data_IF_964598961118
#
_entry.id   IF_964598961118
#
_cell.length_a   1.000
_cell.length_b   1.000
_cell.length_c   1.000
_cell.angle_alpha   90.00
_cell.angle_beta   90.00
_cell.angle_gamma   90.00
#
_symmetry.space_group_name_H-M   'P 1'
#
loop_
_entity.id
_entity.type
_entity.pdbx_description
1 polymer ?
#
# COMPACT_ATOMS: atom_id res chain seq x y z
N UNK A 1 -56.05 48.69 -31.24
CA UNK A 1 -54.97 47.81 -30.10
C UNK A 1 -54.67 46.90 -31.14
N UNK A 2 -53.84 46.71 -32.11
CA UNK A 2 -54.28 45.02 -33.09
C UNK A 2 -53.08 44.15 -31.72
N UNK A 3 -53.30 42.93 -32.22
CA UNK A 3 -52.79 41.94 -31.49
C UNK A 3 -50.87 41.54 -32.05
N UNK A 4 -50.91 40.41 -31.19
CA UNK A 4 -49.31 39.66 -31.88
C UNK A 4 -48.19 39.53 -31.21
N UNK A 5 -47.67 39.04 -30.37
CA UNK A 5 -46.52 38.30 -30.26
C UNK A 5 -46.04 36.67 -30.56
N UNK A 6 -45.35 36.48 -31.43
CA UNK A 6 -45.43 35.48 -32.14
C UNK A 6 -44.26 34.48 -31.37
N UNK A 7 -44.88 33.28 -31.07
CA UNK A 7 -44.57 31.93 -30.98
C UNK A 7 -42.73 31.73 -31.81
N UNK A 8 -41.65 31.55 -31.55
CA UNK A 8 -40.51 31.15 -32.17
C UNK A 8 -40.22 29.79 -31.13
N UNK A 9 -40.29 28.85 -31.97
CA UNK A 9 -39.37 27.44 -31.50
C UNK A 9 -38.70 27.07 -31.74
N UNK A 10 -37.60 26.65 -30.40
CA UNK A 10 -36.31 26.18 -30.43
C UNK A 10 -35.81 25.06 -30.44
N UNK A 11 -35.18 24.42 -31.63
CA UNK A 11 -35.16 23.20 -31.81
C UNK A 11 -33.98 22.46 -30.88
N UNK A 12 -34.39 21.62 -30.01
CA UNK A 12 -33.94 21.01 -29.29
C UNK A 12 -32.32 19.81 -30.15
N UNK A 13 -31.56 20.14 -30.47
CA UNK A 13 -30.68 18.78 -30.31
C UNK A 13 -30.25 17.97 -29.62
N UNK A 14 -30.52 16.16 -29.78
CA UNK A 14 -30.16 15.13 -28.76
C UNK A 14 -28.99 14.98 -28.23
N UNK A 15 -28.76 15.14 -27.62
CA UNK A 15 -27.38 14.73 -26.43
C UNK A 15 -26.71 13.07 -27.12
N UNK A 16 -25.67 13.70 -27.30
CA UNK A 16 -24.83 12.28 -28.04
C UNK A 16 -24.77 11.38 -26.46
N UNK A 17 -25.17 9.43 -26.90
CA UNK A 17 -25.20 8.60 -25.66
C UNK A 17 -23.41 8.46 -25.08
N UNK A 18 -23.67 7.91 -23.87
CA UNK A 18 -22.40 7.84 -22.99
C UNK A 18 -21.83 6.83 -23.67
N UNK A 19 -20.69 6.78 -23.73
CA UNK A 19 -19.54 6.22 -24.03
C UNK A 19 -19.19 4.47 -22.96
N UNK A 20 -19.02 3.13 -23.55
CA UNK A 20 -18.87 2.09 -22.84
C UNK A 20 -17.59 1.95 -22.40
N UNK A 21 -17.63 1.91 -20.88
CA UNK A 21 -16.24 1.54 -20.58
C UNK A 21 -15.86 0.35 -20.52
N UNK A 22 -14.65 -0.03 -21.27
CA UNK A 22 -14.17 -1.46 -21.46
C UNK A 22 -13.49 -2.09 -20.15
N UNK A 23 -14.08 -3.55 -19.92
CA UNK A 23 -14.41 -4.64 -19.06
C UNK A 23 -13.05 -4.68 -18.69
N UNK A 24 -12.55 -4.81 -17.10
CA UNK A 24 -11.08 -4.64 -16.84
C UNK A 24 -11.08 -6.31 -16.69
N UNK A 25 -10.06 -7.00 -17.35
CA UNK A 25 -9.71 -8.16 -17.32
C UNK A 25 -9.11 -8.82 -15.71
N UNK A 26 -9.37 -9.82 -15.20
CA UNK A 26 -8.93 -10.53 -13.85
C UNK A 26 -7.57 -10.59 -14.19
N UNK A 27 -6.67 -10.22 -12.87
CA UNK A 27 -5.32 -10.64 -12.86
C UNK A 27 -4.84 -12.13 -12.97
N UNK A 28 -3.77 -12.85 -13.40
CA UNK A 28 -3.36 -13.84 -13.58
C UNK A 28 -2.57 -14.73 -12.30
N UNK A 29 -3.50 -15.97 -11.79
CA UNK A 29 -3.06 -16.52 -10.90
C UNK A 29 -1.74 -17.16 -11.31
N UNK A 30 -0.59 -17.25 -10.84
CA UNK A 30 0.78 -17.90 -10.66
C UNK A 30 0.52 -19.58 -9.65
N UNK A 31 0.46 -20.56 -10.86
CA UNK A 31 0.34 -21.66 -9.56
C UNK A 31 2.19 -22.03 -9.70
N UNK A 32 1.56 -23.09 -8.24
CA UNK A 32 2.88 -23.64 -7.54
C UNK A 32 3.79 -24.45 -7.88
N UNK A 33 5.12 -24.32 -7.55
CA UNK A 33 5.89 -25.09 -7.96
C UNK A 33 6.15 -26.30 -7.24
N UNK A 34 6.57 -27.54 -8.14
CA UNK A 34 6.61 -28.84 -7.16
C UNK A 34 8.08 -29.05 -7.26
N UNK A 35 8.36 -30.15 -6.53
CA UNK A 35 10.17 -30.64 -5.94
C UNK A 35 10.77 -31.43 -6.83
N UNK A 36 11.78 -32.00 -6.57
CA UNK A 36 12.41 -33.50 -6.67
C UNK A 36 13.24 -33.60 -7.93
N UNK A 37 14.53 -33.23 -8.22
CA UNK A 37 15.18 -34.43 -8.48
C UNK A 37 16.97 -34.90 -8.28
N UNK A 38 16.76 -36.17 -7.30
CA UNK A 38 18.17 -37.07 -6.99
C UNK A 38 19.47 -36.53 -8.21
N UNK A 39 20.25 -36.79 -7.87
CA UNK A 39 21.25 -37.94 -8.33
C UNK A 39 22.59 -37.97 -7.53
N UNK A 40 22.61 -38.80 -7.84
CA UNK A 40 23.95 -39.79 -6.98
C UNK A 40 25.20 -39.97 -7.41
N UNK A 41 26.55 -39.92 -7.29
CA UNK A 41 27.76 -39.80 -7.57
C UNK A 41 28.73 -40.59 -6.26
N UNK A 42 28.94 -41.32 -6.59
CA UNK A 42 29.76 -42.20 -5.42
C UNK A 42 31.51 -42.04 -6.12
N UNK A 43 32.43 -41.80 -5.73
CA UNK A 43 33.75 -42.41 -5.63
C UNK A 43 34.67 -41.86 -4.77
N UNK A 44 35.20 -42.92 -3.89
CA UNK A 44 36.59 -43.26 -3.16
C UNK A 44 37.65 -42.56 -2.70
N UNK A 45 37.79 -42.71 -1.49
CA UNK A 45 38.80 -42.33 -0.57
C UNK A 45 40.39 -43.03 -0.87
N UNK A 46 41.09 -42.00 -0.70
CA UNK A 46 43.07 -42.27 -0.28
C UNK A 46 43.39 -41.17 0.68
N UNK A 47 44.30 -41.33 1.80
CA UNK A 47 44.56 -40.55 2.72
C UNK A 47 45.94 -39.85 1.98
N UNK A 48 45.90 -38.49 1.92
CA UNK A 48 47.11 -38.11 1.84
C UNK A 48 47.38 -36.78 2.63
N UNK A 49 48.90 -36.72 3.42
CA UNK A 49 48.89 -35.43 4.87
C UNK A 49 48.54 -34.39 4.64
N UNK A 50 48.81 -33.57 5.24
CA UNK A 50 47.54 -32.19 5.86
C UNK A 50 48.98 -31.01 5.48
N UNK A 51 48.89 -30.01 5.06
CA UNK A 51 49.62 -29.03 5.16
C UNK A 51 48.38 -28.00 6.00
N UNK A 52 49.58 -27.23 7.01
CA UNK A 52 49.26 -26.70 7.94
C UNK A 52 48.26 -25.27 7.59
N UNK A 53 46.85 -25.31 7.87
CA UNK A 53 45.71 -24.07 7.01
C UNK A 53 46.05 -23.01 7.76
N UNK A 54 46.50 -21.91 6.77
CA UNK A 54 46.13 -20.52 7.10
C UNK A 54 44.64 -20.35 7.54
N UNK A 55 44.20 -19.50 7.77
CA UNK A 55 42.65 -18.87 8.17
C UNK A 55 42.30 -18.40 6.70
N UNK A 56 41.82 -19.15 6.14
CA UNK A 56 41.32 -19.25 4.63
C UNK A 56 39.38 -18.35 5.25
N UNK A 57 40.06 -16.83 5.06
CA UNK A 57 38.39 -15.89 5.39
C UNK A 57 37.61 -16.75 4.22
N UNK A 58 37.20 -17.37 3.87
CA UNK A 58 36.00 -17.62 2.90
C UNK A 58 34.50 -16.43 3.35
N UNK A 59 35.29 -15.48 2.54
CA UNK A 59 34.06 -14.35 2.28
C UNK A 59 32.61 -15.44 1.78
N UNK A 60 31.86 -15.61 2.48
CA UNK A 60 31.09 -15.99 2.08
C UNK A 60 30.01 -14.66 1.21
N UNK A 61 29.15 -15.05 -0.14
CA UNK A 61 28.59 -14.22 -0.76
C UNK A 61 27.28 -13.74 0.11
N UNK A 62 27.27 -11.99 0.35
CA UNK A 62 26.66 -11.31 1.54
C UNK A 62 27.12 -11.92 2.65
N UNK A 63 27.13 -9.87 3.13
CA UNK A 63 27.52 -9.72 4.41
C UNK A 63 26.48 -10.02 5.05
N UNK A 64 26.42 -11.19 6.40
CA UNK A 64 25.43 -10.94 6.84
C UNK A 64 25.25 -9.26 8.01
N UNK A 65 23.98 -8.92 7.51
CA UNK A 65 23.98 -7.17 7.88
C UNK A 65 23.16 -7.73 9.07
N UNK A 66 23.61 -7.68 10.21
CA UNK A 66 22.87 -7.47 11.20
C UNK A 66 21.45 -7.02 11.42
N UNK A 67 21.48 -5.36 10.77
CA UNK A 67 20.06 -4.21 10.44
C UNK A 67 20.24 -4.55 9.05
N UNK A 68 18.88 -3.98 8.87
CA UNK A 68 17.96 -3.55 7.99
C UNK A 68 17.72 -2.14 8.14
N UNK A 69 18.13 -1.45 6.94
CA UNK A 69 17.24 -0.46 7.17
C UNK A 69 15.95 0.44 6.56
N UNK A 70 14.87 0.88 7.31
CA UNK A 70 13.65 1.65 7.45
C UNK A 70 13.43 2.57 6.94
N UNK A 71 12.53 2.48 5.76
CA UNK A 71 12.18 4.43 5.40
C UNK A 71 10.62 3.60 4.98
N UNK A 72 9.81 4.75 4.71
CA UNK A 72 8.51 5.76 4.35
C UNK A 72 8.53 5.70 2.70
N UNK A 73 8.55 5.13 2.23
CA UNK A 73 8.38 5.64 0.67
C UNK A 73 6.76 6.62 0.70
N UNK A 74 6.90 7.33 -0.30
CA UNK A 74 5.59 8.04 -0.67
C UNK A 74 5.70 8.17 -1.98
N UNK A 75 4.17 7.92 -2.00
CA UNK A 75 3.70 7.83 -3.56
C UNK A 75 2.84 8.40 -3.95
N UNK A 76 2.68 9.11 -4.88
CA UNK A 76 1.28 10.16 -5.49
C UNK A 76 0.21 9.05 -5.81
N UNK A 77 -1.32 9.77 -4.89
CA UNK A 77 -2.25 8.41 -4.63
C UNK A 77 -2.61 8.93 -6.43
N UNK A 78 -3.25 7.63 -6.90
CA UNK A 78 -3.44 7.54 -8.24
C UNK A 78 -5.05 7.91 -8.33
N UNK A 79 -5.80 8.71 -7.53
CA UNK A 79 -7.19 9.08 -7.38
C UNK A 79 -7.04 10.03 -6.44
N UNK A 80 -7.27 11.53 -6.89
CA UNK A 80 -7.27 13.29 -6.12
C UNK A 80 -8.67 11.88 -4.85
N UNK A 81 -8.60 12.68 -3.48
CA UNK A 81 -10.13 13.25 -3.06
C UNK A 81 -10.48 14.00 -2.78
N UNK A 82 -11.65 14.87 -3.24
CA UNK A 82 -12.74 15.56 -3.41
C UNK A 82 -12.55 16.19 -1.61
N UNK A 83 -12.37 15.60 -0.52
CA UNK A 83 -13.25 15.91 0.27
C UNK A 83 -11.71 16.35 1.31
N UNK A 84 -10.57 15.60 0.77
CA UNK A 84 -9.56 15.58 1.56
C UNK A 84 -8.30 16.65 1.16
N UNK A 85 -9.05 17.73 0.84
CA UNK A 85 -7.47 18.64 -0.07
C UNK A 85 -5.88 19.29 -0.11
N UNK A 86 -6.08 19.02 1.09
CA UNK A 86 -4.08 18.97 0.98
C UNK A 86 -3.70 17.31 0.28
N UNK A 87 -2.84 17.45 -0.13
CA UNK A 87 -1.83 16.98 -1.33
C UNK A 87 -1.44 15.71 0.19
N UNK A 88 -1.77 14.34 -0.29
CA UNK A 88 -2.09 12.74 1.37
C UNK A 88 -0.75 12.05 0.14
N UNK A 89 0.14 11.84 0.11
CA UNK A 89 1.04 10.66 -0.67
C UNK A 89 0.55 9.31 0.32
N UNK A 90 0.09 8.56 -1.05
CA UNK A 90 0.38 6.87 0.22
C UNK A 90 1.89 6.55 0.63
N UNK A 91 1.47 5.35 1.62
CA UNK A 91 3.07 5.25 2.13
C UNK A 91 3.21 4.20 2.87
N UNK A 92 3.62 3.39 3.90
CA UNK A 92 3.81 2.36 4.31
C UNK A 92 5.27 2.13 5.01
N UNK A 93 5.48 1.31 5.41
CA UNK A 93 7.11 0.57 5.99
C UNK A 93 7.64 0.28 4.92
N UNK A 94 8.93 0.46 4.35
CA UNK A 94 9.60 0.05 3.57
C UNK A 94 10.64 -0.62 4.08
N UNK A 95 11.12 -2.13 4.24
CA UNK A 95 12.53 -2.83 4.76
C UNK A 95 13.34 -3.09 3.87
N UNK A 96 14.61 -2.43 3.66
CA UNK A 96 15.31 -2.75 2.48
C UNK A 96 16.13 -4.32 3.31
N UNK A 97 16.00 -5.23 2.27
CA UNK A 97 16.73 -5.99 2.95
C UNK A 97 18.11 -6.67 1.63
N UNK A 98 18.05 -5.96 0.75
CA UNK A 98 19.08 -5.76 0.15
C UNK A 98 19.55 -4.28 -0.67
N UNK A 99 20.66 -4.23 0.00
CA UNK A 99 21.25 -2.66 -0.04
C UNK A 99 21.90 -2.47 -1.43
N UNK A 100 22.17 -3.46 -2.41
CA UNK A 100 23.29 -3.16 -3.32
C UNK A 100 22.43 -3.45 -4.36
N UNK A 101 21.05 -3.97 -4.40
CA UNK A 101 19.72 -3.35 -4.98
C UNK A 101 18.58 -2.67 -4.74
N UNK A 102 18.67 -2.25 -3.64
CA UNK A 102 17.70 -1.32 -3.12
C UNK A 102 16.12 -2.16 -2.89
N UNK A 103 16.30 -3.17 -2.91
CA UNK A 103 15.52 -4.03 -3.00
C UNK A 103 14.79 -4.61 -1.42
N UNK A 104 13.56 -5.02 -1.23
CA UNK A 104 12.99 -4.93 0.09
C UNK A 104 11.56 -5.27 0.11
N UNK A 105 10.73 -5.24 1.66
CA UNK A 105 9.77 -5.38 1.20
C UNK A 105 8.86 -4.08 2.34
N UNK A 106 7.58 -3.96 1.11
CA UNK A 106 7.01 -2.85 1.43
C UNK A 106 5.45 -3.17 2.34
N UNK A 107 5.46 -3.15 3.25
CA UNK A 107 4.10 -3.61 4.01
C UNK A 107 3.17 -2.17 3.92
N UNK A 108 2.19 -2.42 3.81
CA UNK A 108 1.34 -1.13 3.55
C UNK A 108 -0.17 -1.51 3.56
N UNK A 109 -1.32 -0.37 3.91
CA UNK A 109 -2.85 -0.54 3.63
C UNK A 109 -2.99 0.32 2.39
N UNK A 110 -3.45 -0.41 1.70
CA UNK A 110 -4.37 -0.73 0.20
C UNK A 110 -5.52 -0.06 0.02
N UNK A 111 -6.34 -0.06 -0.88
CA UNK A 111 -7.59 0.01 -0.92
C UNK A 111 -7.91 1.55 -0.94
N UNK A 112 -9.66 1.33 -1.06
CA UNK A 112 -9.93 3.20 -0.96
C UNK A 112 -11.16 3.14 0.33
N UNK A 113 -11.02 4.22 1.26
CA UNK A 113 -11.75 4.27 2.52
C UNK A 113 -13.46 4.64 2.08
N UNK A 114 -13.66 4.43 0.55
CA UNK A 114 -15.32 4.70 -0.11
C UNK A 114 -15.77 3.13 0.19
N UNK A 115 -14.76 2.17 0.20
CA UNK A 115 -15.37 0.50 -0.39
C UNK A 115 -15.57 -0.01 1.12
N UNK A 116 -16.49 -0.52 0.81
CA UNK A 116 -17.43 -1.75 1.70
C UNK A 116 -16.83 -1.78 2.50
N UNK A 117 -15.42 -2.56 2.53
CA UNK A 117 -14.43 -3.00 3.67
C UNK A 117 -13.38 -2.65 3.88
N UNK A 118 -13.15 -1.20 3.56
CA UNK A 118 -12.01 -0.19 3.75
C UNK A 118 -11.02 -0.33 2.97
N UNK A 119 -9.72 -0.23 3.64
CA UNK A 119 -8.35 0.03 3.23
C UNK A 119 -8.06 -1.84 3.49
N UNK A 120 -6.87 -2.29 3.41
CA UNK A 120 -6.79 -4.11 3.71
C UNK A 120 -5.25 -3.83 3.39
N UNK A 121 -4.36 -4.33 4.30
CA UNK A 121 -2.96 -4.72 5.19
C UNK A 121 -2.48 -5.67 3.74
N UNK A 122 -1.25 -5.72 3.20
CA UNK A 122 -0.85 -5.70 2.19
C UNK A 122 0.41 -5.53 2.14
N UNK A 123 1.54 -6.95 1.81
CA UNK A 123 2.99 -6.76 1.84
C UNK A 123 3.68 -7.04 0.40
N UNK A 124 3.91 -6.49 0.01
CA UNK A 124 4.78 -6.14 -1.91
C UNK A 124 6.30 -6.44 -1.23
N UNK A 125 6.59 -7.96 -1.54
CA UNK A 125 7.72 -8.50 -1.33
C UNK A 125 8.63 -8.28 -2.80
N UNK A 126 10.17 -7.84 -2.65
CA UNK A 126 10.98 -7.85 -3.84
C UNK A 126 10.57 -6.15 -3.80
N UNK A 127 9.81 -5.15 -3.90
CA UNK A 127 9.87 -4.17 -3.84
C UNK A 127 10.87 -3.24 -4.10
N UNK A 128 11.16 -2.20 -5.01
CA UNK A 128 12.02 -1.35 -5.12
C UNK A 128 11.68 0.15 -5.60
N UNK A 129 10.68 0.63 -4.18
CA UNK A 129 10.24 1.62 -4.51
C UNK A 129 10.56 2.98 -5.87
N UNK A 130 11.52 3.09 -5.62
CA UNK A 130 11.82 4.19 -6.79
C UNK A 130 11.66 3.61 -8.47
N UNK A 131 11.65 2.53 -8.21
CA UNK A 131 11.52 1.60 -9.73
C UNK A 131 9.54 2.61 -10.65
N UNK A 132 8.75 2.78 -9.42
CA UNK A 132 7.89 3.21 -9.76
C UNK A 132 7.67 4.63 -10.39
N UNK A 133 6.75 5.17 -11.36
CA UNK A 133 6.57 6.35 -11.88
C UNK A 133 5.90 7.06 -10.92
N UNK A 134 5.36 6.61 -9.56
CA UNK A 134 4.18 6.90 -8.83
C UNK A 134 5.61 7.83 -7.97
N UNK A 135 6.39 7.14 -7.28
CA UNK A 135 7.69 7.62 -6.42
C UNK A 135 7.83 9.06 -6.49
N UNK A 136 7.31 9.84 -4.97
CA UNK A 136 8.33 10.91 -4.63
C UNK A 136 9.51 11.01 -3.63
N UNK A 137 9.49 10.13 -2.97
CA UNK A 137 10.17 10.37 -2.14
C UNK A 137 10.80 8.64 -0.76
N UNK A 138 12.12 8.58 -0.41
CA UNK A 138 11.95 7.79 0.87
C UNK A 138 12.55 8.84 1.99
N UNK A 139 11.72 8.51 2.82
CA UNK A 139 12.53 9.34 4.50
C UNK A 139 13.09 8.07 5.27
N UNK A 140 13.78 8.09 5.59
CA UNK A 140 14.96 6.80 6.45
C UNK A 140 14.03 7.30 8.24
N UNK A 141 13.49 6.36 8.57
CA UNK A 141 12.40 6.50 10.01
C UNK A 141 13.67 5.41 11.13
N UNK A 142 14.49 4.38 10.41
CA UNK A 142 15.03 3.71 11.70
C UNK A 142 16.14 2.73 11.05
N UNK A 143 16.10 1.38 11.82
CA UNK A 143 17.07 0.37 11.33
C UNK A 143 16.14 -0.48 12.52
N UNK A 144 15.85 -2.57 11.51
CA UNK A 144 15.57 -3.15 12.75
C UNK A 144 16.58 -4.32 12.48
N UNK A 145 16.93 -5.40 13.24
CA UNK A 145 17.30 -6.34 13.37
C UNK A 145 17.29 -7.44 12.68
N UNK A 146 17.99 -8.18 11.77
CA UNK A 146 17.80 -9.72 10.37
C UNK A 146 16.90 -10.66 11.35
N UNK A 147 16.84 -10.59 12.90
CA UNK A 147 16.57 -11.35 13.37
C UNK A 147 15.02 -11.33 13.83
N UNK A 148 14.37 -9.89 14.21
CA UNK A 148 13.51 -9.34 13.93
C UNK A 148 12.78 -8.98 12.74
N UNK A 149 13.24 -9.38 11.70
CA UNK A 149 12.39 -8.83 10.32
C UNK A 149 11.06 -9.78 10.07
N UNK A 150 11.28 -11.33 10.35
CA UNK A 150 10.24 -12.15 9.90
C UNK A 150 8.72 -11.66 11.06
N UNK A 151 9.06 -11.02 12.17
CA UNK A 151 7.84 -10.48 13.50
C UNK A 151 7.38 -9.84 12.73
N UNK A 152 7.96 -8.51 11.82
CA UNK A 152 6.95 -7.44 11.43
C UNK A 152 5.83 -7.78 10.48
N UNK A 153 5.33 -9.02 9.88
CA UNK A 153 4.70 -8.51 8.63
C UNK A 153 3.28 -9.54 10.24
N UNK A 154 3.31 -10.26 11.00
CA UNK A 154 1.91 -10.56 12.04
C UNK A 154 1.86 -9.36 12.68
N UNK A 155 3.01 -8.59 13.28
CA UNK A 155 2.78 -7.33 14.13
C UNK A 155 1.75 -6.41 13.49
N UNK A 156 1.97 -5.79 12.55
CA UNK A 156 1.21 -5.29 11.41
C UNK A 156 0.18 -5.48 10.79
N UNK A 157 -0.23 -6.66 10.70
CA UNK A 157 -1.34 -6.97 9.84
C UNK A 157 -2.33 -7.24 11.23
N UNK A 158 -1.67 -7.57 12.57
CA UNK A 158 -2.90 -7.70 13.58
C UNK A 158 -3.26 -6.07 14.02
N UNK A 159 -2.74 -4.94 13.45
CA UNK A 159 -3.56 -3.84 13.44
C UNK A 159 -4.80 -3.60 12.67
N UNK A 160 -5.54 -2.60 13.28
CA UNK A 160 -6.63 -2.26 13.05
C UNK A 160 -6.30 -1.25 11.39
N UNK A 161 -7.22 -1.92 10.37
CA UNK A 161 -7.02 -1.24 8.79
C UNK A 161 -7.66 -0.09 8.70
N UNK A 162 -7.80 1.13 8.32
CA UNK A 162 -8.41 1.93 7.64
C UNK A 162 -10.11 1.50 7.28
N UNK A 163 -11.25 1.79 7.97
CA UNK A 163 -12.65 1.80 7.54
C UNK A 163 -13.04 2.44 6.56
N UNK A 164 -14.24 2.01 6.69
CA UNK A 164 -14.92 3.12 5.27
C UNK A 164 -15.15 4.28 5.90
N UNK A 165 -15.29 5.14 5.42
CA UNK A 165 -15.31 6.32 6.05
C UNK A 165 -15.69 7.39 4.97
N UNK A 166 -15.99 7.35 3.90
CA UNK A 166 -16.69 7.63 2.77
C UNK A 166 -17.88 6.95 2.48
N UNK A 167 -18.83 7.44 1.58
CA UNK A 167 -19.89 7.22 0.78
C UNK A 167 -19.99 7.93 -0.49
N UNK A 168 -20.58 7.40 -1.31
CA UNK A 168 -21.49 8.33 -2.85
C UNK A 168 -22.80 8.39 -2.10
N UNK A 169 -23.26 10.17 -1.87
CA UNK A 169 -24.73 10.17 -1.66
C UNK A 169 -26.03 9.87 -2.65
N UNK A 170 -26.62 8.33 -2.49
CA UNK A 170 -27.51 8.56 -3.72
C UNK A 170 -29.13 8.84 -2.76
N UNK A 171 -29.19 9.64 -1.74
CA UNK A 171 -30.27 9.33 -0.60
C UNK A 171 -30.45 11.23 -0.97
N UNK A 172 -29.55 11.58 -0.71
CA UNK A 172 -30.57 13.30 -1.23
C UNK A 172 -31.31 13.73 -2.43
N UNK A 173 -32.43 13.96 -1.92
CA UNK A 173 -33.50 15.01 -3.00
C UNK A 173 -32.92 16.03 -3.73
N UNK A 174 -31.71 16.82 -2.73
CA UNK A 174 -30.92 17.75 -3.77
C UNK A 174 -30.56 17.67 -4.65
N UNK A 175 -30.69 17.48 -6.42
CA UNK A 175 -30.08 17.22 -7.11
C UNK A 175 -28.20 17.53 -7.64
N UNK A 176 -28.52 18.94 -6.77
CA UNK A 176 -26.70 19.76 -6.26
C UNK A 176 -26.04 18.67 -5.78
N UNK A 177 -26.45 17.94 -4.96
CA UNK A 177 -25.43 16.84 -4.16
C UNK A 177 -25.58 15.39 -4.50
N UNK A 178 -26.59 15.02 -5.42
CA UNK A 178 -26.97 13.79 -5.85
C UNK A 178 -25.66 13.25 -6.45
N UNK A 179 -24.62 11.70 -6.30
CA UNK A 179 -23.61 11.15 -6.70
C UNK A 179 -22.36 11.67 -5.75
N UNK A 180 -22.51 13.25 -5.09
CA UNK A 180 -20.99 13.50 -4.59
C UNK A 180 -20.48 12.61 -3.22
N UNK A 181 -19.30 12.33 -3.44
CA UNK A 181 -18.50 11.94 -1.70
C UNK A 181 -19.12 12.34 -1.31
N UNK A 182 -19.41 11.92 0.03
CA UNK A 182 -19.78 12.59 1.56
C UNK A 182 -19.36 11.63 2.80
N UNK A 183 -18.95 12.46 3.89
CA UNK A 183 -18.42 11.32 4.50
C UNK A 183 -19.65 10.47 5.42
N UNK A 184 -19.33 9.27 6.07
CA UNK A 184 -20.17 8.32 6.09
C UNK A 184 -19.51 7.64 7.73
N UNK A 185 -20.30 7.02 8.32
CA UNK A 185 -20.29 6.11 9.52
C UNK A 185 -19.97 4.92 8.88
N UNK A 186 -18.83 3.90 9.52
CA UNK A 186 -18.26 2.46 9.39
C UNK A 186 -19.81 1.38 8.45
N UNK A 187 -21.06 2.09 8.82
CA UNK A 187 -21.59 1.21 8.38
C UNK A 187 -22.66 1.88 6.95
N UNK A 188 -21.49 2.96 6.50
CA UNK A 188 -21.90 3.74 5.61
C UNK A 188 -23.22 4.65 5.55
N UNK A 189 -23.68 4.41 6.23
CA UNK A 189 -24.83 5.89 7.20
C UNK A 189 -24.79 7.07 6.93
N UNK A 190 -24.91 8.21 6.97
CA UNK A 190 -24.47 9.52 6.73
C UNK A 190 -24.70 9.94 8.13
N UNK A 191 -24.02 10.73 8.54
CA UNK A 191 -23.74 11.37 9.91
C UNK A 191 -25.34 12.26 10.19
N UNK A 192 -25.59 12.42 11.48
CA UNK A 192 -26.49 13.39 11.45
C UNK A 192 -26.39 14.89 11.91
N UNK A 193 -27.69 15.88 11.59
CA UNK A 193 -27.25 17.20 11.90
C UNK A 193 -26.33 17.27 13.31
N UNK A 194 -24.95 17.60 13.54
CA UNK A 194 -24.50 17.90 14.61
C UNK A 194 -23.73 16.58 15.24
N UNK A 195 -23.93 15.47 14.72
CA UNK A 195 -23.39 14.14 14.55
C UNK A 195 -21.61 14.82 14.72
N UNK A 196 -21.26 14.27 15.52
CA UNK A 196 -19.34 14.43 15.94
C UNK A 196 -18.44 13.53 14.74
N UNK A 197 -17.72 13.94 13.31
CA UNK A 197 -17.48 12.93 12.52
C UNK A 197 -16.16 12.41 13.32
N UNK A 198 -15.73 11.09 13.34
CA UNK A 198 -14.61 10.43 13.40
C UNK A 198 -13.57 10.92 12.69
N UNK A 199 -12.19 10.98 13.12
CA UNK A 199 -10.99 11.20 12.95
C UNK A 199 -10.87 10.30 11.66
N UNK A 200 -10.19 11.28 10.60
CA UNK A 200 -9.87 10.73 9.16
C UNK A 200 -8.86 9.67 9.15
N UNK A 201 -9.10 8.82 8.94
CA UNK A 201 -7.78 7.84 9.07
C UNK A 201 -7.14 7.02 7.48
N UNK A 202 -6.35 7.45 6.37
CA UNK A 202 -5.78 6.77 5.57
C UNK A 202 -4.66 5.95 5.59
N UNK A 203 -3.82 5.46 4.38
CA UNK A 203 -2.44 4.38 4.61
C UNK A 203 -1.48 5.46 5.52
N UNK A 204 -1.61 6.98 5.20
CA UNK A 204 -0.59 7.65 5.88
C UNK A 204 -0.79 7.92 7.13
N UNK A 205 -1.71 7.56 7.94
CA UNK A 205 -2.42 8.03 9.43
C UNK A 205 -1.92 6.52 9.96
N UNK A 206 -2.18 5.66 9.37
CA UNK A 206 -2.16 4.26 9.74
C UNK A 206 -0.66 3.98 9.78
N UNK A 207 0.24 4.64 9.13
CA UNK A 207 1.66 4.58 8.89
C UNK A 207 2.50 5.27 10.08
N UNK A 208 2.00 6.54 10.20
CA UNK A 208 2.58 7.14 10.97
C UNK A 208 2.23 7.10 12.62
N UNK A 209 0.81 7.30 12.68
CA UNK A 209 0.15 6.72 14.65
C UNK A 209 0.30 5.51 14.57
N UNK A 210 0.25 4.39 13.57
CA UNK A 210 -0.14 3.07 14.30
C UNK A 210 1.29 2.24 14.03
N UNK A 211 1.72 1.75 13.04
CA UNK A 211 2.89 1.45 12.47
C UNK A 211 4.04 1.39 13.21
N UNK A 212 4.67 2.94 12.76
CA UNK A 212 5.64 3.16 13.39
C UNK A 212 5.83 3.26 15.05
N UNK A 213 4.73 3.91 15.43
CA UNK A 213 4.58 3.26 16.95
C UNK A 213 4.96 2.28 17.02
N UNK A 214 3.94 1.56 16.57
CA UNK A 214 4.03 -0.60 17.23
C UNK A 214 5.19 -0.47 17.20
N UNK A 215 6.35 -0.52 16.31
CA UNK A 215 7.37 -1.47 15.68
C UNK A 215 8.40 -0.63 17.15
N UNK A 216 8.30 0.54 17.22
CA UNK A 216 8.80 1.12 18.74
C UNK A 216 8.72 0.50 19.50
N UNK A 217 7.34 0.54 19.84
CA UNK A 217 7.23 0.07 20.89
C UNK A 217 7.30 -1.74 21.22
N UNK A 218 7.67 -2.48 20.33
CA UNK A 218 7.97 -3.53 20.60
C UNK A 218 9.68 -4.39 20.44
N UNK A 219 9.91 -3.00 20.61
CA UNK A 219 11.75 -2.63 20.31
C UNK A 219 12.49 -3.45 18.80
N UNK A 220 11.50 -3.46 17.57
CA UNK A 220 11.63 -3.48 16.87
C UNK A 220 12.50 -2.86 16.04
N UNK A 221 11.70 -1.70 15.81
CA UNK A 221 12.45 -0.89 14.77
C UNK A 221 13.29 0.35 15.79
N UNK A 222 14.45 0.76 15.54
CA UNK A 222 15.25 1.55 16.45
C UNK A 222 16.01 3.00 15.42
N UNK A 223 16.09 3.98 16.20
CA UNK A 223 16.54 5.58 15.66
C UNK A 223 17.56 5.25 15.30
N UNK A 224 18.57 4.57 15.82
CA UNK A 224 20.24 3.99 15.53
C UNK A 224 20.50 2.63 15.80
N UNK A 225 21.81 2.78 14.93
CA UNK A 225 22.71 1.35 15.30
C UNK A 225 23.57 1.55 16.69
#
# INVERSE_FOLDING_TARGET
MFNKKRSDSMQSSPLPAPAVAPSAAPPPSFGGWTQGADMKGDMTLVPGAAPRATPTTTAGPHGHREWYKVCTPEYDTVAYDPLDPPKRYHTGIFVETNTETGEGSQFHVTGDIIARNGMRFEVIENDVPATTQYFHRNTEIGWIREADYPRIRGILEALPTPTKQQGIDFWTKDPAQWNKITWTKENGELYGPNEQRRSIMKCNEWTHQLAIPKLRSEGILHSSI
#
